data_IF_225078055210
#
_entry.id   IF_225078055210
#
_cell.length_a   1.000
_cell.length_b   1.000
_cell.length_c   1.000
_cell.angle_alpha   90.00
_cell.angle_beta   90.00
_cell.angle_gamma   90.00
#
_symmetry.space_group_name_H-M   'P 1'
#
loop_
_entity.id
_entity.type
_entity.pdbx_description
1 polymer ?
#
# COMPACT_ATOMS: atom_id res chain seq x y z
N UNK A 1 29.93 -11.99 24.29
CA UNK A 1 29.00 -11.12 23.58
C UNK A 1 28.00 -10.58 24.14
N UNK A 2 28.34 -8.96 24.28
CA UNK A 2 27.24 -8.31 24.72
C UNK A 2 26.12 -8.51 24.53
N UNK A 3 25.34 -8.36 25.14
CA UNK A 3 23.79 -8.47 24.52
C UNK A 3 23.64 -7.10 24.36
N UNK A 4 22.60 -7.54 22.78
CA UNK A 4 21.92 -6.66 22.15
C UNK A 4 21.28 -5.97 22.66
N UNK A 5 21.00 -4.66 22.83
CA UNK A 5 20.40 -3.71 24.06
C UNK A 5 19.49 -3.18 23.29
N UNK A 6 18.26 -4.26 22.84
CA UNK A 6 17.09 -3.88 22.13
C UNK A 6 16.52 -3.10 22.89
N UNK A 7 15.76 -1.93 22.96
CA UNK A 7 15.19 -0.64 23.51
C UNK A 7 13.84 -1.07 23.57
N UNK A 8 13.46 -2.28 23.99
CA UNK A 8 11.94 -2.79 24.22
C UNK A 8 10.86 -1.90 24.94
N UNK A 9 11.21 -0.91 25.34
CA UNK A 9 10.71 0.20 25.74
C UNK A 9 10.16 1.36 24.77
N UNK A 10 11.51 1.75 23.96
CA UNK A 10 11.17 2.76 22.69
C UNK A 10 10.11 1.99 21.98
N UNK A 11 10.50 0.95 21.54
CA UNK A 11 9.64 -0.34 20.84
C UNK A 11 8.56 -0.65 20.90
N UNK A 12 8.30 -0.61 22.50
CA UNK A 12 6.91 -0.35 22.96
C UNK A 12 5.79 1.09 22.99
N UNK A 13 6.74 2.15 23.15
CA UNK A 13 6.10 3.05 23.23
C UNK A 13 5.46 3.43 21.71
N UNK A 14 6.22 3.64 20.73
CA UNK A 14 6.21 3.92 19.63
C UNK A 14 4.83 3.05 18.91
N UNK A 15 5.14 1.41 19.17
CA UNK A 15 3.75 0.48 18.85
C UNK A 15 2.80 1.26 19.23
N UNK A 16 2.89 1.21 20.27
CA UNK A 16 0.97 1.84 22.02
C UNK A 16 0.56 3.08 20.93
N UNK A 17 1.67 4.29 20.45
CA UNK A 17 1.46 5.15 19.92
C UNK A 17 0.87 5.36 18.51
N UNK A 18 1.46 4.43 17.61
CA UNK A 18 1.44 4.53 16.40
C UNK A 18 -0.30 3.84 15.84
N UNK A 19 -0.36 2.38 16.92
CA UNK A 19 -1.73 1.78 16.68
C UNK A 19 -2.75 2.60 17.26
N UNK A 20 -2.52 3.64 18.37
CA UNK A 20 -3.20 4.34 19.42
C UNK A 20 -3.79 5.62 18.11
N UNK A 21 -2.64 6.26 17.31
CA UNK A 21 -3.48 7.08 16.17
C UNK A 21 -4.26 6.29 15.68
N UNK A 22 -3.95 5.28 14.54
CA UNK A 22 -4.66 4.57 13.56
C UNK A 22 -5.90 4.36 14.09
N UNK A 23 -5.85 4.13 15.44
CA UNK A 23 -7.56 3.48 15.55
C UNK A 23 -8.06 4.33 16.16
N UNK A 24 -7.86 5.11 16.91
CA UNK A 24 -8.61 6.59 16.91
C UNK A 24 -8.94 7.24 16.43
N UNK A 25 -8.36 7.37 15.62
CA UNK A 25 -8.08 8.39 14.00
C UNK A 25 -9.36 7.30 13.62
N UNK A 26 -9.25 6.32 13.05
CA UNK A 26 -10.36 5.32 12.32
C UNK A 26 -11.35 5.08 12.99
N UNK A 27 -11.51 5.18 14.18
CA UNK A 27 -13.03 5.44 15.39
C UNK A 27 -13.33 6.80 15.15
N UNK A 28 -13.00 7.38 14.65
CA UNK A 28 -13.28 8.87 14.93
C UNK A 28 -13.80 9.05 13.82
N UNK A 29 -13.41 8.48 12.50
CA UNK A 29 -13.82 8.71 11.24
C UNK A 29 -15.01 7.71 11.20
N UNK A 30 -14.96 6.67 11.73
CA UNK A 30 -16.70 6.37 11.85
C UNK A 30 -17.35 6.36 12.60
N UNK A 31 -17.11 7.17 13.52
CA UNK A 31 -18.37 7.94 14.76
C UNK A 31 -18.64 8.64 14.05
N UNK A 32 -18.13 9.68 13.11
CA UNK A 32 -18.30 10.75 12.39
C UNK A 32 -19.48 10.70 10.96
N UNK A 33 -19.56 9.14 10.76
CA UNK A 33 -19.98 8.88 9.63
C UNK A 33 -19.44 9.36 8.35
N UNK A 34 -18.21 9.82 8.13
CA UNK A 34 -17.34 9.63 6.92
C UNK A 34 -16.92 8.80 6.15
N UNK A 35 -17.36 8.73 4.96
CA UNK A 35 -17.92 7.72 3.94
C UNK A 35 -16.10 7.49 3.40
N UNK A 36 -15.42 6.30 3.56
CA UNK A 36 -14.50 6.32 2.40
C UNK A 36 -14.18 6.24 0.86
N UNK A 37 -15.56 6.33 0.31
CA UNK A 37 -15.45 6.86 -0.88
C UNK A 37 -15.24 7.78 -1.48
N UNK A 38 -15.57 8.75 -0.60
CA UNK A 38 -15.13 10.08 -0.66
C UNK A 38 -13.45 10.61 -0.83
N UNK A 39 -13.09 11.65 -1.66
CA UNK A 39 -11.67 12.24 -1.84
C UNK A 39 -11.12 12.48 -0.08
N UNK A 40 -12.35 13.17 0.59
CA UNK A 40 -12.01 13.43 2.32
C UNK A 40 -12.00 12.35 3.13
N UNK A 41 -12.83 11.11 3.20
CA UNK A 41 -12.34 10.29 3.63
C UNK A 41 -11.35 9.13 3.67
N UNK A 42 -11.00 8.94 2.35
CA UNK A 42 -9.95 8.47 1.84
C UNK A 42 -8.37 9.42 2.10
N UNK A 43 -8.32 10.72 2.40
CA UNK A 43 -7.63 11.00 2.69
C UNK A 43 -7.22 11.74 3.79
N UNK A 44 -8.09 11.25 4.65
CA UNK A 44 -8.51 11.33 6.37
C UNK A 44 -7.88 10.41 6.99
N UNK A 45 -7.80 9.04 5.85
CA UNK A 45 -7.59 7.22 5.99
C UNK A 45 -5.75 7.78 5.82
N UNK A 46 -5.45 7.95 4.58
CA UNK A 46 -4.05 7.99 4.90
C UNK A 46 -3.40 8.74 5.76
N UNK A 47 -3.47 9.81 6.36
CA UNK A 47 -2.78 10.96 7.42
C UNK A 47 -3.19 9.74 8.39
N UNK A 48 -4.58 9.19 8.81
CA UNK A 48 -4.71 8.57 10.23
C UNK A 48 -3.30 7.52 10.48
N UNK A 49 -3.45 6.71 8.69
CA UNK A 49 -3.09 5.39 9.31
C UNK A 49 -1.18 5.46 8.64
N UNK A 50 -1.11 6.24 7.06
CA UNK A 50 0.40 6.47 6.95
C UNK A 50 0.85 7.08 7.35
N UNK A 51 0.10 8.30 8.21
CA UNK A 51 1.38 9.34 8.62
C UNK A 51 1.19 8.92 10.57
N UNK A 52 0.29 7.78 10.66
CA UNK A 52 0.64 7.61 12.08
C UNK A 52 1.77 7.34 12.85
N UNK A 53 2.51 6.44 11.94
CA UNK A 53 3.63 6.05 12.83
C UNK A 53 4.67 7.22 12.45
N UNK A 54 4.89 7.73 11.51
CA UNK A 54 5.85 9.69 11.49
C UNK A 54 5.47 10.14 12.66
N UNK A 55 4.22 10.19 12.57
CA UNK A 55 4.16 11.37 14.15
C UNK A 55 4.34 10.43 15.61
N UNK A 56 3.84 9.17 15.68
CA UNK A 56 4.62 8.26 16.76
C UNK A 56 5.70 8.45 16.96
N UNK A 57 6.73 8.06 15.87
CA UNK A 57 8.08 7.85 15.77
C UNK A 57 8.62 9.71 15.97
N UNK A 58 8.08 10.75 15.30
CA UNK A 58 8.49 12.23 15.85
C UNK A 58 8.45 12.45 17.50
N UNK A 59 6.99 11.68 17.65
CA UNK A 59 6.60 12.55 19.77
C UNK A 59 7.82 11.24 20.45
N UNK A 60 8.11 9.73 20.10
CA UNK A 60 8.61 9.19 20.87
C UNK A 60 10.51 9.69 21.17
N UNK A 61 10.94 10.38 19.84
CA UNK A 61 12.46 11.07 19.76
C UNK A 61 12.07 12.11 20.25
N UNK A 62 11.53 13.34 20.25
CA UNK A 62 11.16 14.64 21.34
C UNK A 62 11.21 14.20 22.57
N UNK A 63 10.06 13.49 23.31
CA UNK A 63 9.93 13.10 24.31
C UNK A 63 11.20 12.82 25.30
N UNK A 64 12.53 11.96 24.47
CA UNK A 64 14.03 11.28 24.93
C UNK A 64 14.61 12.32 24.14
N UNK A 65 14.89 13.78 23.85
CA UNK A 65 15.64 14.26 23.42
C UNK A 65 16.37 14.04 22.34
N UNK A 66 15.98 13.15 21.27
CA UNK A 66 16.46 12.20 20.49
C UNK A 66 16.28 13.51 18.89
N UNK A 67 17.69 13.64 18.20
CA UNK A 67 17.59 13.91 16.65
C UNK A 67 16.44 13.06 16.01
N UNK A 68 15.48 13.88 15.97
CA UNK A 68 14.23 13.45 14.48
C UNK A 68 14.65 13.17 13.34
N UNK A 69 15.74 13.49 12.78
CA UNK A 69 16.63 13.13 11.56
C UNK A 69 17.38 11.99 11.71
N UNK A 70 17.84 11.62 12.76
CA UNK A 70 18.70 10.88 12.93
C UNK A 70 17.45 9.58 12.85
N UNK A 71 16.47 9.62 13.96
CA UNK A 71 15.45 8.97 14.19
C UNK A 71 14.53 8.27 13.23
N UNK A 72 14.24 9.25 12.46
CA UNK A 72 13.12 8.98 11.45
C UNK A 72 14.03 8.56 10.26
N UNK A 73 15.44 8.28 10.06
CA UNK A 73 16.26 7.97 8.83
C UNK A 73 15.96 8.82 7.82
N UNK A 74 16.27 10.04 8.08
CA UNK A 74 16.25 11.21 7.29
C UNK A 74 17.53 11.29 6.77
N UNK A 75 17.55 10.47 5.27
CA UNK A 75 18.87 10.43 4.93
C UNK A 75 19.22 11.14 3.34
N UNK A 76 20.36 11.52 2.45
CA UNK A 76 19.95 11.30 1.30
C UNK A 76 20.10 10.19 0.50
N UNK A 77 19.01 10.16 -0.41
CA UNK A 77 19.44 9.02 -0.83
C UNK A 77 19.94 9.11 -1.89
N UNK A 78 20.84 7.71 -2.39
CA UNK A 78 21.47 7.73 -3.34
C UNK A 78 20.98 7.62 -4.64
N UNK A 79 21.41 8.21 -5.95
CA UNK A 79 20.04 8.34 -7.23
C UNK A 79 20.36 7.02 -7.80
N UNK A 80 21.22 6.08 -7.78
CA UNK A 80 21.14 4.64 -8.42
C UNK A 80 19.62 4.07 -7.81
N UNK A 81 19.38 4.34 -6.92
CA UNK A 81 19.08 3.35 -6.24
C UNK A 81 17.46 3.93 -5.99
N UNK A 82 17.63 5.28 -6.51
CA UNK A 82 16.24 5.94 -6.41
C UNK A 82 15.60 5.57 -7.72
N UNK A 83 16.37 5.90 -8.95
CA UNK A 83 16.01 5.19 -10.09
C UNK A 83 15.80 3.84 -10.12
N UNK A 84 16.65 2.88 -9.56
CA UNK A 84 16.31 1.49 -9.53
C UNK A 84 14.80 1.49 -8.61
N UNK A 85 14.67 1.79 -7.65
CA UNK A 85 13.57 1.47 -6.85
C UNK A 85 12.29 2.12 -7.58
N UNK A 86 12.52 3.41 -8.46
CA UNK A 86 11.49 3.73 -9.47
C UNK A 86 11.28 2.95 -10.68
N UNK A 87 11.62 2.35 -11.26
CA UNK A 87 12.21 1.18 -12.73
C UNK A 87 11.85 -0.04 -12.21
N UNK A 88 12.30 -0.43 -10.95
CA UNK A 88 12.07 -2.36 -10.58
C UNK A 88 10.45 -2.42 -11.33
N UNK A 89 9.21 -1.77 -10.14
CA UNK A 89 8.11 -2.13 -10.86
C UNK A 89 7.81 -2.42 -11.64
N UNK A 90 8.30 -1.72 -13.18
CA UNK A 90 7.98 -1.42 -14.32
C UNK A 90 8.53 -2.53 -15.05
N UNK A 91 9.91 -3.10 -14.57
CA UNK A 91 10.68 -4.25 -15.13
C UNK A 91 10.16 -5.52 -14.06
N UNK A 92 9.36 -5.60 -13.46
CA UNK A 92 8.70 -6.68 -12.72
C UNK A 92 7.71 -7.08 -13.34
N UNK A 93 7.21 -6.13 -13.23
CA UNK A 93 5.59 -6.12 -14.18
C UNK A 93 5.47 -6.77 -16.07
N UNK A 94 6.85 -6.04 -16.75
CA UNK A 94 7.46 -6.86 -17.96
C UNK A 94 7.58 -8.27 -17.63
N UNK A 95 8.33 -8.78 -16.76
CA UNK A 95 8.88 -10.16 -15.92
C UNK A 95 7.72 -10.35 -16.11
N UNK A 96 6.37 -10.20 -15.44
CA UNK A 96 5.33 -11.05 -15.06
C UNK A 96 4.59 -11.60 -16.43
N UNK A 97 4.27 -10.23 -17.25
CA UNK A 97 3.74 -10.70 -18.81
C UNK A 97 4.81 -11.40 -19.37
N UNK A 98 5.93 -10.88 -19.09
CA UNK A 98 7.05 -12.15 -20.21
C UNK A 98 6.96 -13.59 -19.56
N UNK A 99 6.42 -14.12 -18.19
CA UNK A 99 6.53 -15.28 -17.66
C UNK A 99 5.45 -15.69 -18.25
N UNK A 100 4.22 -15.10 -17.64
CA UNK A 100 2.73 -15.31 -18.38
C UNK A 100 2.73 -15.66 -19.57
N UNK A 101 2.81 -14.91 -20.89
CA UNK A 101 2.95 -15.45 -22.02
C UNK A 101 3.49 -16.95 -22.43
N UNK A 102 5.15 -17.25 -21.64
CA UNK A 102 5.23 -18.81 -21.91
C UNK A 102 4.46 -19.75 -21.19
N UNK A 103 3.11 -19.50 -20.38
CA UNK A 103 2.60 -20.56 -19.85
C UNK A 103 1.37 -20.78 -20.66
N UNK A 104 1.13 -21.93 -21.38
CA UNK A 104 -0.02 -21.95 -22.43
C UNK A 104 -1.38 -22.29 -21.73
N UNK A 105 -1.96 -21.26 -22.48
CA UNK A 105 -3.51 -21.05 -21.72
C UNK A 105 -3.78 -19.75 -20.85
N UNK A 106 -2.79 -19.20 -20.87
CA UNK A 106 -2.14 -17.39 -20.52
C UNK A 106 -2.13 -16.59 -21.27
N UNK A 107 -3.28 -15.68 -21.62
CA UNK A 107 -3.65 -14.47 -22.46
C UNK A 107 -3.86 -13.22 -21.54
N UNK A 108 -3.00 -12.22 -22.49
CA UNK A 108 -3.03 -10.59 -21.85
C UNK A 108 -4.40 -10.12 -22.29
N UNK A 109 -4.98 -9.83 -21.75
CA UNK A 109 -6.11 -8.87 -22.64
C UNK A 109 -6.09 -7.87 -22.05
N UNK A 110 -6.67 -6.60 -23.04
CA UNK A 110 -6.48 -5.07 -23.44
C UNK A 110 -7.73 -4.56 -23.86
N UNK A 111 -8.90 -5.79 -23.31
CA UNK A 111 -10.41 -4.41 -23.16
C UNK A 111 -10.24 -4.04 -22.29
N UNK A 112 -9.72 -2.88 -22.45
CA UNK A 112 -10.13 -1.33 -21.85
C UNK A 112 -11.43 -1.15 -21.17
N UNK A 113 -12.31 -1.59 -22.58
CA UNK A 113 -13.57 -1.19 -22.45
C UNK A 113 -14.66 -1.97 -21.01
N UNK A 114 -14.17 -3.07 -21.29
CA UNK A 114 -14.35 -4.30 -19.63
C UNK A 114 -13.96 -3.60 -18.70
N UNK A 115 -12.73 -2.99 -18.42
CA UNK A 115 -11.91 -2.28 -17.82
C UNK A 115 -12.32 -1.66 -17.17
N UNK A 116 -12.80 -0.70 -17.64
CA UNK A 116 -13.68 0.28 -17.18
C UNK A 116 -14.83 0.39 -16.69
N UNK A 117 -15.96 -0.04 -17.18
CA UNK A 117 -16.91 -0.88 -16.65
C UNK A 117 -17.10 -1.45 -15.36
N UNK A 118 -16.30 -2.36 -15.30
CA UNK A 118 -15.44 -3.29 -13.89
C UNK A 118 -15.05 -2.05 -12.88
N UNK A 119 -14.61 -0.77 -13.46
CA UNK A 119 -14.26 0.21 -12.67
C UNK A 119 -15.20 1.23 -12.17
N UNK A 120 -16.98 0.93 -12.85
CA UNK A 120 -17.65 1.84 -12.65
C UNK A 120 -17.78 3.13 -13.25
N UNK A 121 -17.06 3.30 -14.34
CA UNK A 121 -17.41 4.16 -15.52
C UNK A 121 -19.13 3.38 -16.27
N UNK A 122 -19.56 4.89 -16.22
CA UNK A 122 -20.63 4.52 -17.64
C UNK A 122 -20.22 4.38 -18.85
N UNK A 123 -21.39 3.37 -19.49
CA UNK A 123 -20.91 3.09 -21.20
C UNK A 123 -20.14 4.35 -21.75
N UNK A 124 -21.13 4.98 -21.63
CA UNK A 124 -20.38 6.34 -22.46
C UNK A 124 -18.72 7.00 -22.04
N UNK A 125 -18.94 7.03 -20.71
CA UNK A 125 -17.65 7.06 -20.43
C UNK A 125 -16.23 6.36 -20.90
N UNK A 126 -16.65 5.02 -20.77
CA UNK A 126 -16.02 4.03 -21.04
C UNK A 126 -15.32 3.86 -22.71
N UNK A 127 -16.36 3.84 -23.52
CA UNK A 127 -16.30 4.20 -24.65
C UNK A 127 -15.66 5.77 -24.98
N UNK A 128 -15.80 6.43 -24.59
CA UNK A 128 -14.96 7.78 -24.74
C UNK A 128 -13.46 7.72 -24.45
N UNK A 129 -13.24 7.46 -23.43
CA UNK A 129 -12.26 6.94 -22.59
C UNK A 129 -10.82 6.21 -23.74
N UNK A 130 -11.99 5.30 -24.37
CA UNK A 130 -11.37 3.98 -25.51
C UNK A 130 -10.86 4.35 -26.16
N UNK A 131 -11.81 5.49 -26.63
CA UNK A 131 -11.47 5.96 -28.10
C UNK A 131 -10.27 7.26 -28.15
N UNK A 132 -10.24 8.23 -26.74
CA UNK A 132 -9.41 8.97 -26.74
C UNK A 132 -7.64 7.93 -26.61
N UNK A 133 -7.98 6.90 -25.82
CA UNK A 133 -6.91 6.16 -25.55
C UNK A 133 -5.80 5.59 -27.04
N UNK A 134 -7.13 5.39 -27.89
CA UNK A 134 -6.32 4.80 -29.17
C UNK A 134 -6.72 6.10 -30.18
N UNK A 135 -7.02 7.50 -29.88
CA UNK A 135 -6.35 8.42 -30.45
C UNK A 135 -4.85 8.53 -30.31
N UNK A 136 -4.32 8.24 -29.29
CA UNK A 136 -2.72 8.99 -29.18
C UNK A 136 -1.52 7.98 -29.60
N UNK A 137 -0.83 8.41 -30.55
CA UNK A 137 0.42 7.87 -31.14
C UNK A 137 1.20 6.55 -30.03
N UNK A 138 0.61 6.21 -29.02
CA UNK A 138 0.98 5.47 -28.12
C UNK A 138 0.09 4.48 -27.37
N UNK A 139 0.76 3.34 -27.27
CA UNK A 139 -0.15 2.00 -27.12
C UNK A 139 -0.16 2.28 -25.21
N UNK A 140 -1.93 2.07 -25.44
CA UNK A 140 -2.76 2.63 -23.68
C UNK A 140 -1.78 1.96 -22.97
N UNK A 141 -1.18 0.83 -22.78
CA UNK A 141 -0.49 0.23 -21.51
C UNK A 141 0.87 1.29 -21.16
N UNK A 142 1.01 1.93 -22.40
CA UNK A 142 2.25 2.85 -21.71
C UNK A 142 2.22 4.20 -21.30
N UNK A 143 0.53 4.51 -21.75
CA UNK A 143 -0.07 5.78 -20.76
C UNK A 143 0.05 5.03 -19.34
N UNK A 144 -0.77 4.27 -19.15
CA UNK A 144 -0.98 3.96 -18.14
C UNK A 144 0.28 3.04 -16.81
N UNK A 145 1.72 3.07 -17.41
CA UNK A 145 2.68 2.79 -16.49
C UNK A 145 3.29 4.21 -16.71
N UNK A 146 2.95 4.94 -17.44
CA UNK A 146 3.53 6.53 -17.35
C UNK A 146 2.82 6.92 -15.97
N UNK A 147 1.54 7.36 -15.96
CA UNK A 147 0.61 7.64 -15.11
C UNK A 147 0.87 6.82 -13.74
N UNK A 148 1.19 5.80 -13.44
CA UNK A 148 1.53 4.50 -12.61
C UNK A 148 2.81 5.27 -11.85
N UNK A 149 3.52 5.38 -12.91
CA UNK A 149 5.15 5.86 -12.73
C UNK A 149 5.09 7.65 -12.07
N UNK A 150 4.39 7.95 -12.08
CA UNK A 150 4.10 9.69 -11.72
C UNK A 150 3.19 9.65 -10.80
N UNK A 151 2.15 9.18 -10.38
CA UNK A 151 1.38 8.80 -9.23
C UNK A 151 2.26 8.10 -7.76
N UNK A 152 3.21 7.13 -8.51
CA UNK A 152 4.33 6.29 -7.69
C UNK A 152 5.32 7.46 -6.67
N UNK A 153 5.53 8.31 -7.88
CA UNK A 153 6.72 9.17 -7.51
C UNK A 153 5.99 10.43 -6.72
N UNK A 154 4.75 10.85 -6.87
CA UNK A 154 3.96 11.51 -6.23
C UNK A 154 3.28 11.57 -5.06
N UNK A 155 2.11 11.31 -4.59
CA UNK A 155 0.82 11.18 -3.85
C UNK A 155 1.47 9.69 -3.07
N UNK A 156 1.91 8.90 -3.75
CA UNK A 156 2.11 7.45 -2.87
C UNK A 156 3.18 7.12 -2.27
N UNK A 157 4.01 8.05 -2.81
CA UNK A 157 5.82 8.59 -2.28
C UNK A 157 5.50 9.40 -0.98
N UNK A 158 4.43 10.27 -1.16
CA UNK A 158 4.44 11.03 0.08
C UNK A 158 3.10 10.15 1.20
N UNK A 159 2.22 9.41 0.99
CA UNK A 159 1.62 8.66 2.02
C UNK A 159 2.73 7.64 2.40
N UNK A 160 3.34 6.99 1.23
CA UNK A 160 4.50 6.20 1.86
C UNK A 160 5.34 6.65 2.68
N UNK A 161 6.16 7.67 2.63
CA UNK A 161 7.01 8.63 3.52
C UNK A 161 6.72 8.83 4.98
N UNK A 162 4.99 8.57 5.01
CA UNK A 162 4.78 8.40 6.68
C UNK A 162 5.06 7.38 7.37
N UNK A 163 4.79 6.18 6.84
CA UNK A 163 5.49 4.67 6.70
C UNK A 163 6.37 4.65 6.96
N UNK A 164 7.00 5.17 6.17
CA UNK A 164 8.70 4.40 6.09
C UNK A 164 9.37 5.30 7.33
N UNK A 165 9.46 6.57 7.77
CA UNK A 165 9.81 7.61 9.02
C UNK A 165 9.80 6.90 10.08
N UNK A 166 8.40 6.46 9.92
CA UNK A 166 8.00 5.57 11.36
C UNK A 166 8.92 4.04 11.80
N UNK A 167 8.17 3.18 10.47
CA UNK A 167 8.85 1.66 10.63
C UNK A 167 10.37 1.32 10.47
N UNK A 168 10.47 2.57 9.18
CA UNK A 168 12.23 2.07 8.69
C UNK A 168 13.09 2.81 9.15
N UNK A 169 12.28 4.06 10.10
CA UNK A 169 13.42 5.50 10.45
C UNK A 169 13.38 5.03 11.91
N UNK A 170 12.56 4.38 12.79
CA UNK A 170 12.59 4.29 14.60
C UNK A 170 12.57 2.83 14.14
N UNK A 171 11.52 2.16 13.89
CA UNK A 171 11.24 0.70 13.91
C UNK A 171 12.70 0.13 14.14
N UNK A 172 12.73 -0.02 12.39
CA UNK A 172 13.92 -0.77 12.14
C UNK A 172 15.05 -0.28 12.93
N UNK A 173 15.48 0.98 13.26
CA UNK A 173 16.83 0.92 13.88
C UNK A 173 16.88 0.23 15.02
N UNK A 174 15.93 0.86 16.01
CA UNK A 174 16.11 -0.32 17.31
C UNK A 174 16.42 -1.74 17.45
N UNK A 175 15.34 -2.43 15.97
CA UNK A 175 15.20 -4.15 15.52
C UNK A 175 16.65 -4.32 15.21
N UNK A 176 17.63 -3.15 14.39
CA UNK A 176 18.40 -3.53 13.51
C UNK A 176 19.41 -4.52 14.46
N UNK A 177 19.59 -4.24 15.63
CA UNK A 177 20.31 -5.49 16.94
C UNK A 177 19.84 -6.70 16.70
N UNK A 178 18.69 -7.10 16.24
CA UNK A 178 18.60 -8.40 15.66
C UNK A 178 18.75 -9.14 14.97
N UNK A 179 19.41 -8.55 14.06
CA UNK A 179 19.43 -8.98 12.97
C UNK A 179 18.65 -9.32 11.84
N UNK A 180 19.15 -9.38 10.33
CA UNK A 180 18.18 -9.31 9.48
C UNK A 180 16.71 -9.82 9.29
N UNK A 181 17.10 -11.09 9.58
CA UNK A 181 16.15 -12.51 9.93
C UNK A 181 15.23 -12.81 10.25
N UNK A 182 15.36 -12.19 11.84
CA UNK A 182 14.44 -12.20 12.97
C UNK A 182 13.63 -10.85 12.26
N UNK A 183 13.60 -9.72 12.28
CA UNK A 183 13.39 -8.44 11.55
C UNK A 183 12.54 -8.56 10.76
N UNK A 184 12.85 -9.26 9.37
CA UNK A 184 12.15 -9.38 8.15
C UNK A 184 10.70 -10.53 8.50
N UNK A 185 11.12 -11.48 9.36
CA UNK A 185 9.71 -12.53 9.56
C UNK A 185 8.88 -11.75 10.45
N UNK A 186 9.29 -10.96 11.60
CA UNK A 186 8.44 -10.48 12.65
C UNK A 186 7.97 -9.44 11.79
N UNK A 187 8.28 -8.42 10.95
CA UNK A 187 7.58 -7.49 10.18
C UNK A 187 6.69 -8.23 9.17
N UNK A 188 6.91 -9.59 8.57
CA UNK A 188 6.48 -10.07 7.14
C UNK A 188 5.00 -11.06 8.70
N UNK A 189 5.32 -11.31 9.57
CA UNK A 189 4.43 -11.99 9.89
C UNK A 189 2.87 -10.47 10.63
N UNK A 190 3.62 -9.43 10.76
CA UNK A 190 2.66 -8.52 11.60
C UNK A 190 2.00 -8.02 10.52
N UNK A 191 2.57 -7.69 9.15
CA UNK A 191 2.07 -7.66 7.92
C UNK A 191 0.92 -8.77 7.52
N UNK A 192 0.66 -9.93 7.23
CA UNK A 192 0.54 -10.73 6.96
C UNK A 192 -0.85 -11.32 7.52
N UNK A 193 -0.65 -11.10 8.82
CA UNK A 193 -1.81 -11.43 9.90
C UNK A 193 -2.92 -11.04 9.49
N UNK A 194 -3.17 -9.79 9.00
CA UNK A 194 -3.80 -9.23 8.40
C UNK A 194 -4.55 -9.66 6.91
N UNK A 195 -4.58 -10.74 6.23
CA UNK A 195 -5.20 -10.83 4.86
C UNK A 195 -5.91 -12.05 5.02
N UNK A 196 -6.27 -12.76 6.87
CA UNK A 196 -6.54 -13.87 6.90
C UNK A 196 -7.96 -13.81 7.04
N UNK A 197 -8.54 -12.57 6.75
CA UNK A 197 -10.56 -12.27 7.57
C UNK A 197 -11.45 -12.33 6.14
N UNK A 198 -11.51 -12.54 4.95
CA UNK A 198 -12.21 -12.63 3.98
C UNK A 198 -12.59 -13.63 3.26
N UNK A 199 -12.43 -14.83 3.73
CA UNK A 199 -12.85 -15.96 2.71
C UNK A 199 -13.97 -17.45 3.34
N UNK A 200 -14.50 -16.67 4.24
CA UNK A 200 -15.98 -17.81 4.85
C UNK A 200 -17.30 -17.51 4.26
N UNK A 201 -17.59 -16.42 3.45
CA UNK A 201 -18.61 -16.14 3.29
C UNK A 201 -19.23 -16.53 1.79
N UNK A 202 -19.37 -17.65 1.11
CA UNK A 202 -19.34 -18.45 -0.13
C UNK A 202 -19.16 -19.74 0.24
N UNK A 203 -20.02 -20.96 0.94
CA UNK A 203 -20.74 -21.78 0.82
C UNK A 203 -22.05 -22.10 1.84
N UNK A 204 -23.32 -21.53 1.02
CA UNK A 204 -24.75 -21.75 1.55
C UNK A 204 -25.54 -21.51 0.59
N UNK A 205 -25.35 -22.39 -0.60
CA UNK A 205 -26.50 -22.61 -1.70
C UNK A 205 -26.91 -23.97 -1.28
N UNK A 206 -28.74 -24.14 -0.96
CA UNK A 206 -29.23 -25.01 -1.42
C UNK A 206 -29.80 -25.05 -2.87
N UNK A 207 -29.47 -26.24 -3.69
CA UNK A 207 -30.55 -26.43 -5.00
C UNK A 207 -31.81 -27.08 -3.99
N UNK A 208 -32.97 -26.20 -4.22
CA UNK A 208 -33.71 -27.00 -5.65
C UNK A 208 -34.87 -26.41 -6.88
N UNK A 209 -34.86 -27.32 -8.03
CA UNK A 209 -35.71 -26.72 -8.99
C UNK A 209 -37.26 -27.10 -8.99
N UNK A 210 -37.98 -26.37 -9.72
CA UNK A 210 -39.43 -26.73 -10.20
C UNK A 210 -39.85 -25.97 -11.27
N UNK A 211 -40.46 -26.63 -12.43
CA UNK A 211 -41.12 -26.52 -13.76
C UNK A 211 -41.85 -25.08 -13.92
N UNK A 212 -41.98 -24.87 -14.98
CA UNK A 212 -43.28 -24.88 -16.14
C UNK A 212 -44.61 -24.05 -15.92
N UNK A 213 -44.68 -23.35 -16.57
CA UNK A 213 -46.69 -22.36 -16.93
C UNK A 213 -46.72 -20.78 -16.37
N UNK A 214 -47.23 -20.53 -16.56
CA UNK A 214 -48.05 -19.87 -18.02
C UNK A 214 -47.90 -18.94 -18.81
#
# INVERSE_FOLDING_TARGET
>A
MDATDVRTRVVGEFLALAFGISWTGGLVLFLAGIGFDTVVGTALLVVTFMWGPAVAAIVVARRRGESIRARCGIARGRPRWIVLAWLLPVGLLGATIGVGAAIPGVSLTTDYATYFLEAGLSEADAAATVEQLEALPVPAAAVFVGQALVAGATINALAAAGEELGWRGLLLSELSELGFWPVSLLTGVVWGSGTRRSSSRATTSPSSPSWGSR
#
